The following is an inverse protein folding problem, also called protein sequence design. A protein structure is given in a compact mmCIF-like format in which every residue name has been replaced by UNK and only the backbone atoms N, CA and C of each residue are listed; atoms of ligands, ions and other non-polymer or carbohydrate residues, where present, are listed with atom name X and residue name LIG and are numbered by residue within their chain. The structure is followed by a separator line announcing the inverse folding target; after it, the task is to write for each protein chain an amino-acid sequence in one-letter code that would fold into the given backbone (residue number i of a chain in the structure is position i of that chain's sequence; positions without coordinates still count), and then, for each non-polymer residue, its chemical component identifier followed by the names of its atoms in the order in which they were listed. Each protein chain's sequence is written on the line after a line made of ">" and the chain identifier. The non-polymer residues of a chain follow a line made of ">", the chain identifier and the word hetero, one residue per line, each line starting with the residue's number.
data_IF_471671723953
#
_entry.id   IF_471671723953
#
_cell.length_a   1.000
_cell.length_b   1.000
_cell.length_c   1.000
_cell.angle_alpha   90.00
_cell.angle_beta   90.00
_cell.angle_gamma   90.00
#
_symmetry.space_group_name_H-M   'P 1'
#
loop_
_entity.id
_entity.type
_entity.pdbx_description
1 polymer ?
#
# COMPACT_ATOMS: atom_id res chain seq x y z
N UNK A 1 -42.46 32.65 -32.95
CA UNK A 1 -41.12 32.87 -33.24
C UNK A 1 -40.92 31.48 -33.16
N UNK A 2 -40.27 31.39 -34.14
CA UNK A 2 -39.47 30.09 -33.88
C UNK A 2 -37.97 30.11 -34.19
N UNK A 3 -37.47 29.98 -33.68
CA UNK A 3 -35.68 30.11 -33.74
C UNK A 3 -35.13 29.43 -34.51
N UNK A 4 -34.79 29.45 -35.33
CA UNK A 4 -34.06 28.93 -36.14
C UNK A 4 -32.22 28.55 -36.16
N UNK A 5 -32.27 27.80 -35.33
CA UNK A 5 -30.57 27.28 -34.90
C UNK A 5 -30.00 26.65 -36.49
N UNK A 6 -29.35 28.01 -37.30
CA UNK A 6 -28.18 27.53 -38.70
C UNK A 6 -27.41 27.01 -38.58
N UNK A 7 -27.34 25.39 -37.84
CA UNK A 7 -25.67 24.47 -37.41
C UNK A 7 -25.10 24.63 -39.18
N UNK A 8 -24.17 25.59 -39.14
CA UNK A 8 -23.02 25.56 -40.16
C UNK A 8 -22.40 24.37 -39.57
N UNK A 9 -22.52 22.99 -39.80
CA UNK A 9 -21.00 22.22 -39.87
C UNK A 9 -20.01 22.54 -40.42
N UNK A 10 -18.73 23.29 -39.90
CA UNK A 10 -17.73 23.54 -40.52
C UNK A 10 -16.54 22.52 -40.86
N UNK A 11 -16.95 21.27 -41.73
CA UNK A 11 -16.22 20.26 -42.09
C UNK A 11 -14.76 21.08 -42.81
N UNK A 12 -14.12 20.80 -41.25
CA UNK A 12 -12.53 21.03 -41.15
C UNK A 12 -11.97 20.03 -41.52
N UNK A 13 -11.64 19.84 -42.99
CA UNK A 13 -11.01 19.06 -43.54
C UNK A 13 -9.23 19.32 -43.10
N UNK A 14 -8.45 18.51 -41.83
CA UNK A 14 -7.78 18.80 -41.50
C UNK A 14 -6.51 19.31 -43.10
N UNK A 15 -5.82 20.76 -42.92
CA UNK A 15 -5.05 20.58 -43.87
C UNK A 15 -4.17 19.62 -44.14
N UNK A 16 -3.31 19.65 -45.59
CA UNK A 16 -2.33 18.30 -45.43
C UNK A 16 -0.98 18.58 -44.67
N UNK A 17 -1.03 20.05 -44.11
CA UNK A 17 0.62 20.53 -43.73
C UNK A 17 0.14 19.79 -42.69
N UNK A 18 -1.33 19.85 -41.97
CA UNK A 18 -1.01 18.79 -40.31
C UNK A 18 -1.11 17.41 -40.24
N UNK A 19 -1.59 16.60 -41.51
CA UNK A 19 -1.58 15.55 -41.90
C UNK A 19 0.23 14.73 -41.67
N UNK A 20 0.70 15.60 -42.58
CA UNK A 20 2.11 15.28 -42.70
C UNK A 20 3.01 15.80 -41.11
N UNK A 21 2.61 16.82 -40.48
CA UNK A 21 3.24 17.21 -39.16
C UNK A 21 3.17 15.63 -38.26
N UNK A 22 1.72 15.25 -38.10
CA UNK A 22 1.22 13.76 -37.61
C UNK A 22 1.71 13.27 -37.94
N UNK A 23 1.82 12.42 -38.89
CA UNK A 23 2.26 11.50 -39.66
C UNK A 23 3.93 11.26 -38.84
N UNK A 24 4.52 12.47 -39.42
CA UNK A 24 6.34 12.77 -38.61
C UNK A 24 6.05 12.27 -37.23
N UNK A 25 5.18 12.79 -36.42
CA UNK A 25 5.48 13.16 -35.20
C UNK A 25 4.99 11.67 -34.34
N UNK A 26 4.24 10.56 -35.55
CA UNK A 26 4.18 9.66 -35.33
C UNK A 26 5.11 8.34 -35.40
N UNK A 27 5.59 8.79 -36.35
CA UNK A 27 7.20 8.02 -37.00
C UNK A 27 8.06 8.13 -36.02
N UNK A 28 8.36 9.88 -35.59
CA UNK A 28 9.44 9.82 -34.41
C UNK A 28 9.43 8.92 -33.28
N UNK A 29 7.94 8.98 -32.78
CA UNK A 29 7.48 8.27 -31.19
C UNK A 29 7.75 6.96 -31.99
N UNK A 30 7.49 6.09 -32.75
CA UNK A 30 7.62 4.68 -33.70
C UNK A 30 8.99 4.54 -33.27
N UNK A 31 9.89 5.25 -34.17
CA UNK A 31 11.43 5.13 -34.01
C UNK A 31 11.52 5.27 -33.07
N UNK A 32 11.40 6.27 -31.89
CA UNK A 32 12.59 6.26 -30.38
C UNK A 32 12.11 4.72 -29.48
N UNK A 33 10.72 4.00 -30.05
CA UNK A 33 10.71 3.12 -29.51
C UNK A 33 11.15 2.08 -29.48
N UNK A 34 11.52 1.85 -31.07
CA UNK A 34 12.37 0.73 -31.52
C UNK A 34 13.38 0.65 -31.36
N UNK A 35 13.92 1.96 -31.15
CA UNK A 35 15.53 2.21 -31.08
C UNK A 35 15.46 1.79 -29.20
N UNK A 36 14.72 1.94 -28.40
CA UNK A 36 14.56 2.27 -26.95
C UNK A 36 14.44 0.72 -26.70
N UNK A 37 13.68 0.34 -27.53
CA UNK A 37 13.16 -1.51 -27.43
C UNK A 37 14.50 -2.56 -27.86
N UNK A 38 15.20 -1.99 -29.22
CA UNK A 38 16.23 -2.36 -29.75
C UNK A 38 17.77 -2.15 -28.96
N UNK A 39 18.12 -1.04 -28.37
CA UNK A 39 18.72 -0.56 -27.45
C UNK A 39 18.49 -1.97 -26.26
N UNK A 40 17.66 -1.78 -25.57
CA UNK A 40 16.78 -2.98 -24.40
C UNK A 40 17.62 -4.32 -24.66
N UNK A 41 17.70 -4.38 -25.59
CA UNK A 41 17.84 -5.89 -26.42
C UNK A 41 19.13 -6.35 -26.46
N UNK A 42 19.81 -5.34 -27.05
CA UNK A 42 21.42 -5.32 -27.47
C UNK A 42 22.37 -5.01 -26.52
N UNK A 43 21.66 -4.39 -25.10
CA UNK A 43 22.27 -4.37 -24.01
C UNK A 43 22.37 -5.27 -23.28
N UNK A 44 21.96 -6.08 -23.46
CA UNK A 44 21.53 -7.45 -22.91
C UNK A 44 20.79 -6.85 -21.32
N UNK A 45 20.60 -6.15 -21.05
CA UNK A 45 19.31 -5.89 -19.51
C UNK A 45 18.95 -7.66 -18.95
N UNK A 46 19.70 -8.25 -18.63
CA UNK A 46 19.29 -9.34 -17.97
C UNK A 46 17.82 -8.89 -17.24
N UNK A 47 16.46 -9.57 -17.47
CA UNK A 47 15.38 -8.86 -16.99
C UNK A 47 15.44 -10.21 -15.93
N UNK A 48 15.71 -9.85 -14.68
CA UNK A 48 15.59 -10.85 -13.75
C UNK A 48 14.12 -10.93 -12.88
N UNK A 49 13.67 -12.06 -13.18
CA UNK A 49 12.01 -12.70 -12.79
C UNK A 49 12.33 -11.80 -10.96
N UNK A 50 11.24 -11.87 -10.83
CA UNK A 50 10.89 -11.06 -9.48
C UNK A 50 11.09 -12.66 -8.30
N UNK A 51 12.56 -12.37 -7.46
CA UNK A 51 12.45 -13.28 -6.73
C UNK A 51 12.20 -12.92 -5.77
N UNK A 52 11.11 -13.27 -5.23
CA UNK A 52 10.86 -12.82 -3.62
C UNK A 52 11.44 -13.63 -2.53
N UNK A 53 11.98 -12.53 -1.89
CA UNK A 53 13.22 -12.76 -0.99
C UNK A 53 12.80 -12.72 0.65
N UNK A 54 13.13 -12.91 1.59
CA UNK A 54 11.65 -12.93 3.08
C UNK A 54 11.64 -11.44 3.49
N UNK A 55 10.67 -10.74 3.86
CA UNK A 55 10.95 -9.94 4.51
C UNK A 55 11.68 -8.77 5.26
N UNK A 56 11.59 -8.02 5.87
CA UNK A 56 13.15 -7.20 6.65
C UNK A 56 12.95 -7.84 8.06
N UNK A 57 13.97 -8.31 8.97
CA UNK A 57 13.70 -8.89 10.30
C UNK A 57 13.18 -7.30 11.15
N UNK A 58 13.65 -6.15 11.11
CA UNK A 58 13.24 -5.15 11.18
C UNK A 58 11.34 -5.23 11.67
N UNK A 59 10.80 -5.93 10.67
CA UNK A 59 9.54 -6.20 10.75
C UNK A 59 9.26 -7.55 11.06
N UNK A 60 9.92 -8.24 11.18
CA UNK A 60 9.80 -9.91 12.12
C UNK A 60 9.31 -9.31 13.66
N UNK A 61 10.52 -8.47 14.32
CA UNK A 61 10.81 -7.84 15.33
C UNK A 61 9.45 -6.97 15.78
N UNK A 62 8.76 -5.85 15.13
CA UNK A 62 7.86 -5.14 15.70
C UNK A 62 6.71 -5.82 15.30
N UNK A 63 6.26 -6.80 14.04
CA UNK A 63 4.86 -7.09 13.93
C UNK A 63 4.86 -8.59 15.32
N UNK A 64 5.87 -8.67 15.33
CA UNK A 64 5.36 -10.13 16.16
C UNK A 64 3.85 -9.50 17.56
N UNK A 65 3.00 -10.59 17.60
CA UNK A 65 2.06 -10.46 18.60
C UNK A 65 2.38 -9.90 19.94
N UNK A 66 2.37 -8.83 20.22
CA UNK A 66 2.30 -8.32 21.51
C UNK A 66 1.42 -8.88 22.11
N UNK A 67 2.31 -9.74 23.05
CA UNK A 67 1.36 -10.87 24.21
C UNK A 67 1.05 -9.96 24.40
N UNK A 68 -0.94 -9.65 25.03
CA UNK A 68 -1.63 -8.69 25.83
C UNK A 68 -1.14 -9.95 27.09
N UNK A 69 0.11 -9.49 28.12
CA UNK A 69 0.37 -9.98 29.22
C UNK A 69 -1.20 -9.92 29.70
N UNK A 70 -1.80 -10.71 29.77
CA UNK A 70 -3.10 -11.66 31.00
C UNK A 70 -2.18 -11.99 32.20
N UNK A 71 -1.69 -10.61 33.35
CA UNK A 71 -1.41 -11.11 34.50
C UNK A 71 -2.66 -12.03 34.88
N UNK A 72 -1.91 -13.17 34.94
CA UNK A 72 -3.25 -14.46 35.43
C UNK A 72 -1.93 -14.45 36.72
N UNK A 73 -2.93 -14.63 38.10
CA UNK A 73 -1.62 -15.04 39.55
C UNK A 73 -1.54 -16.29 39.32
N UNK A 74 -0.84 -16.67 39.25
CA UNK A 74 0.29 -17.51 40.26
C UNK A 74 -0.85 -18.85 40.68
N UNK A 75 -0.89 -19.80 39.74
CA UNK A 75 -1.88 -21.00 39.92
C UNK A 75 -0.54 -21.94 40.83
N UNK A 76 -0.63 -22.44 41.66
CA UNK A 76 -0.02 -23.02 42.99
C UNK A 76 -0.43 -24.38 42.41
N UNK A 77 0.30 -25.88 42.10
CA UNK A 77 -0.02 -26.92 42.22
C UNK A 77 -0.26 -27.81 43.23
N UNK A 78 -1.28 -28.27 43.38
CA UNK A 78 -0.80 -30.21 44.37
C UNK A 78 -1.71 -30.88 43.29
N UNK A 79 -1.57 -31.60 44.66
CA UNK A 79 -0.68 -33.23 43.57
C UNK A 79 -1.56 -34.46 42.91
N UNK A 80 -0.80 -35.42 42.66
CA UNK A 80 -1.53 -36.97 42.07
C UNK A 80 -2.60 -37.53 43.26
N UNK A 81 -3.45 -38.00 43.07
CA UNK A 81 -3.74 -39.39 43.70
C UNK A 81 -4.87 -40.32 43.26
N UNK A 82 -4.23 -41.16 43.10
CA UNK A 82 -4.88 -42.77 42.43
C UNK A 82 -6.73 -42.83 42.97
N UNK A 83 -7.94 -43.13 42.83
CA UNK A 83 -8.65 -43.86 43.22
C UNK A 83 -9.86 -43.99 42.64
N UNK A 84 -10.56 -45.13 41.74
CA UNK A 84 -11.03 -45.85 41.75
C UNK A 84 -12.47 -45.61 41.23
N UNK A 85 -13.13 -45.89 39.98
CA UNK A 85 -14.37 -45.78 39.31
C UNK A 85 -15.00 -46.76 40.54
N UNK A 86 -16.78 -46.49 40.81
CA UNK A 86 -17.33 -47.31 39.96
C UNK A 86 -19.02 -46.58 39.17
N UNK A 87 -18.88 -47.41 37.94
CA UNK A 87 -20.30 -47.07 36.90
C UNK A 87 -21.23 -46.88 37.67
N UNK A 88 -22.53 -46.01 37.39
CA UNK A 88 -23.83 -46.23 37.46
C UNK A 88 -24.46 -45.66 36.28
N UNK A 89 -24.74 -45.82 34.87
CA UNK A 89 -25.61 -46.00 34.29
C UNK A 89 -26.61 -45.27 34.40
N UNK A 90 -27.39 -43.82 33.41
CA UNK A 90 -29.04 -43.87 33.23
C UNK A 90 -29.04 -43.21 32.09
N UNK A 91 -29.03 -43.58 30.89
CA UNK A 91 -29.96 -43.04 29.70
C UNK A 91 -31.04 -41.28 30.02
N UNK A 92 -30.75 -40.25 29.84
CA UNK A 92 -31.18 -39.99 28.94
C UNK A 92 -31.51 -38.92 28.23
N UNK A 93 -32.01 -39.59 26.87
CA UNK A 93 -31.88 -38.65 26.07
C UNK A 93 -31.90 -37.29 26.03
N UNK A 94 -31.21 -35.88 25.86
CA UNK A 94 -31.53 -34.66 25.72
C UNK A 94 -31.23 -34.79 24.20
N UNK A 95 -32.13 -33.67 23.51
CA UNK A 95 -32.17 -33.48 22.43
C UNK A 95 -30.68 -32.96 21.85
N UNK A 96 -30.15 -33.36 20.81
CA UNK A 96 -29.01 -32.57 19.99
C UNK A 96 -28.83 -30.88 19.94
N UNK A 97 -28.67 -30.43 21.16
CA UNK A 97 -28.42 -28.94 20.81
C UNK A 97 -27.20 -28.63 19.92
N UNK A 98 -27.60 -28.19 18.34
CA UNK A 98 -26.69 -28.09 17.75
C UNK A 98 -25.72 -26.87 18.41
N UNK A 99 -24.07 -27.44 18.73
CA UNK A 99 -23.48 -26.71 18.61
C UNK A 99 -23.76 -24.74 18.44
N UNK A 100 -24.18 -23.62 18.95
CA UNK A 100 -24.11 -22.48 18.99
C UNK A 100 -22.32 -22.04 18.56
N UNK A 101 -22.61 -21.82 17.40
CA UNK A 101 -21.87 -21.66 16.27
C UNK A 101 -21.02 -20.28 16.73
N UNK A 102 -19.78 -19.77 17.53
CA UNK A 102 -19.42 -18.64 17.75
C UNK A 102 -19.87 -17.57 17.29
N UNK A 103 -20.96 -16.45 17.31
CA UNK A 103 -21.01 -15.91 16.86
C UNK A 103 -19.51 -15.25 16.91
N UNK A 104 -18.80 -14.78 15.59
CA UNK A 104 -17.80 -14.21 15.47
C UNK A 104 -18.08 -12.55 15.71
N UNK A 105 -17.66 -11.83 16.40
CA UNK A 105 -17.69 -10.70 16.46
C UNK A 105 -18.45 -9.82 15.62
N UNK A 106 -19.26 -8.99 15.23
CA UNK A 106 -19.25 -8.44 14.02
C UNK A 106 -18.02 -7.20 14.16
N UNK A 107 -17.64 -6.49 13.02
CA UNK A 107 -16.75 -5.16 13.05
C UNK A 107 -17.69 -3.97 13.74
N UNK A 108 -17.07 -2.97 14.35
CA UNK A 108 -17.67 -2.05 15.47
C UNK A 108 -18.02 -1.18 14.01
N UNK A 109 -17.46 -1.30 12.90
CA UNK A 109 -17.41 -0.41 11.66
C UNK A 109 -17.67 -0.87 10.19
N UNK A 110 -18.50 -0.75 9.29
CA UNK A 110 -18.47 -1.00 8.27
C UNK A 110 -17.68 -0.45 6.99
N UNK A 111 -16.93 -1.01 5.98
CA UNK A 111 -15.73 -0.63 5.27
C UNK A 111 -16.55 0.77 4.62
N UNK A 112 -18.19 0.98 4.22
CA UNK A 112 -18.58 2.08 4.28
C UNK A 112 -18.11 3.32 4.93
N UNK A 113 -18.45 3.20 6.19
CA UNK A 113 -18.21 3.82 7.38
C UNK A 113 -16.86 4.54 7.87
N UNK A 114 -15.78 3.49 7.55
CA UNK A 114 -14.41 4.04 7.90
C UNK A 114 -14.04 4.70 6.32
N UNK A 115 -14.28 4.29 5.01
CA UNK A 115 -14.24 5.17 4.23
C UNK A 115 -14.42 6.57 4.02
N UNK A 116 -16.30 6.88 4.72
CA UNK A 116 -17.04 8.22 4.63
C UNK A 116 -16.03 8.72 5.57
N UNK A 117 -15.86 7.95 7.03
CA UNK A 117 -14.90 8.84 7.79
C UNK A 117 -13.92 9.30 7.73
N UNK A 118 -13.10 8.14 6.86
CA UNK A 118 -11.72 8.43 6.62
C UNK A 118 -11.71 10.15 5.54
N UNK A 119 -12.49 10.84 4.44
CA UNK A 119 -12.53 11.24 3.55
C UNK A 119 -13.20 12.46 4.48
N UNK A 120 -13.89 12.46 5.62
CA UNK A 120 -14.47 13.62 6.09
C UNK A 120 -13.54 14.10 7.25
N UNK A 121 -12.50 12.78 7.94
CA UNK A 121 -11.31 13.76 8.78
C UNK A 121 -10.26 14.35 7.41
N UNK A 122 -10.50 14.24 6.45
CA UNK A 122 -9.27 14.43 5.46
C UNK A 122 -9.80 15.90 4.76
N UNK A 123 -11.29 15.76 4.22
CA UNK A 123 -11.58 16.88 3.55
C UNK A 123 -12.44 17.84 4.36
N UNK A 124 -12.96 17.30 5.30
CA UNK A 124 -14.31 18.24 6.15
C UNK A 124 -13.55 18.54 7.57
N UNK A 125 -12.14 18.06 8.24
CA UNK A 125 -11.84 18.60 9.24
C UNK A 125 -12.86 17.74 10.10
N UNK A 126 -13.41 16.52 10.46
CA UNK A 126 -13.73 15.92 11.44
C UNK A 126 -12.54 15.61 12.01
N UNK A 127 -12.99 15.64 13.48
CA UNK A 127 -11.95 14.88 14.53
C UNK A 127 -11.15 13.71 14.31
N UNK A 128 -9.88 13.38 14.20
CA UNK A 128 -9.19 11.95 14.08
C UNK A 128 -9.90 11.09 15.27
N UNK A 129 -10.30 11.52 16.61
CA UNK A 129 -10.50 10.41 17.50
C UNK A 129 -11.18 9.24 16.55
N UNK A 130 -12.64 9.51 15.90
CA UNK A 130 -12.90 8.70 15.24
C UNK A 130 -12.40 7.44 14.77
N UNK A 131 -11.61 7.90 13.39
CA UNK A 131 -10.45 6.90 13.24
C UNK A 131 -9.34 6.36 14.25
N UNK A 132 -9.43 6.77 15.06
CA UNK A 132 -8.69 6.21 15.97
C UNK A 132 -9.10 5.42 16.75
N UNK A 133 -10.13 5.29 17.48
CA UNK A 133 -10.93 4.37 17.59
C UNK A 133 -11.35 2.54 16.66
N UNK A 134 -11.34 3.10 15.63
CA UNK A 134 -10.93 2.00 14.20
C UNK A 134 -9.81 1.50 14.10
N UNK A 135 -8.58 2.01 14.28
CA UNK A 135 -7.56 1.73 14.31
C UNK A 135 -6.70 0.76 15.43
N UNK A 136 -7.69 1.33 16.71
CA UNK A 136 -7.21 0.56 17.94
C UNK A 136 -7.59 -0.61 18.14
N UNK A 137 -8.85 -1.03 17.57
CA UNK A 137 -9.88 -2.20 17.20
C UNK A 137 -9.53 -3.12 15.92
N UNK A 138 -8.78 -4.49 16.66
CA UNK A 138 -8.20 -5.32 16.25
C UNK A 138 -9.23 -5.83 14.77
N UNK A 139 -10.30 -5.93 14.98
CA UNK A 139 -11.06 -5.92 13.85
C UNK A 139 -11.51 -5.61 12.48
N UNK A 140 -11.30 -3.66 12.75
CA UNK A 140 -11.63 -2.99 11.96
C UNK A 140 -10.33 -2.08 11.37
N UNK A 141 -8.82 -2.18 12.07
CA UNK A 141 -8.19 -1.62 12.09
C UNK A 141 -7.29 -1.89 10.79
N UNK A 142 -7.32 -2.94 9.86
CA UNK A 142 -6.67 -3.20 8.39
C UNK A 142 -6.98 -2.25 7.41
N UNK A 143 -8.73 -2.19 7.96
CA UNK A 143 -10.04 -1.76 6.72
C UNK A 143 -9.73 -0.34 7.05
N UNK A 144 -9.36 0.34 8.35
CA UNK A 144 -8.95 1.92 8.88
C UNK A 144 -7.68 2.30 7.94
N UNK A 145 -6.90 1.53 8.45
CA UNK A 145 -5.80 2.11 8.15
C UNK A 145 -5.59 2.37 6.58
N UNK A 146 -6.14 1.02 5.67
CA UNK A 146 -6.01 1.15 4.27
C UNK A 146 -7.06 1.90 3.46
N UNK A 147 -8.22 2.52 4.18
CA UNK A 147 -9.45 3.85 3.96
C UNK A 147 -8.89 5.14 4.16
N UNK A 148 -8.06 5.37 5.40
CA UNK A 148 -7.53 6.43 5.76
C UNK A 148 -6.31 6.67 4.62
N UNK A 149 -5.13 5.91 4.26
CA UNK A 149 -4.77 6.13 3.31
C UNK A 149 -4.77 6.36 2.03
N UNK A 150 -6.16 5.57 1.61
CA UNK A 150 -6.78 5.60 0.21
C UNK A 150 -7.26 7.30 0.48
N UNK A 151 -7.94 7.73 1.32
CA UNK A 151 -8.27 9.28 1.15
C UNK A 151 -7.07 10.24 1.43
N UNK A 152 -6.10 10.15 2.06
CA UNK A 152 -4.96 10.69 1.70
C UNK A 152 -4.15 10.97 0.50
N UNK A 153 -4.02 9.67 0.11
CA UNK A 153 -3.27 9.35 -1.37
C UNK A 153 -4.07 10.33 -2.83
N UNK A 154 -5.48 9.94 -2.42
CA UNK A 154 -6.28 10.30 -3.87
C UNK A 154 -6.88 11.58 -3.36
N UNK A 155 -7.57 12.20 -2.23
CA UNK A 155 -8.33 13.26 -1.75
C UNK A 155 -7.65 14.94 -1.21
N UNK A 156 -6.46 14.21 -1.35
CA UNK A 156 -5.49 15.16 -0.72
C UNK A 156 -4.06 15.71 -1.64
N UNK A 157 -4.37 17.16 -1.80
CA UNK A 157 -2.50 17.32 -3.02
C UNK A 157 -1.25 17.68 -1.64
N UNK A 158 -0.49 16.66 -1.87
CA UNK A 158 1.30 16.21 -0.99
C UNK A 158 1.27 17.53 -0.41
N UNK A 159 1.41 18.67 -0.56
CA UNK A 159 1.49 20.01 0.08
C UNK A 159 0.40 20.21 1.70
N UNK A 160 -0.34 19.77 1.43
CA UNK A 160 -1.62 19.37 2.42
C UNK A 160 -1.58 19.04 3.86
N UNK A 161 -0.83 17.78 3.34
CA UNK A 161 -0.89 16.45 4.24
C UNK A 161 -0.17 16.49 5.44
N UNK A 162 1.24 17.63 5.83
CA UNK A 162 1.57 18.21 6.96
C UNK A 162 0.27 18.53 7.95
N UNK A 163 -0.24 19.09 7.68
CA UNK A 163 -1.43 19.89 8.78
C UNK A 163 -2.49 18.58 8.97
N UNK A 164 -2.93 18.07 8.40
CA UNK A 164 -3.48 16.63 8.25
C UNK A 164 -2.73 15.42 9.55
N UNK A 165 -1.27 15.39 9.35
CA UNK A 165 -0.24 14.54 10.27
C UNK A 165 0.11 15.14 11.65
N UNK A 166 -0.49 16.58 11.48
CA UNK A 166 -0.02 17.49 12.72
C UNK A 166 -1.29 16.75 13.49
N UNK A 167 -2.47 16.29 13.40
CA UNK A 167 -3.54 16.26 14.29
C UNK A 167 -3.52 14.80 14.77
N UNK A 168 -2.40 13.70 14.48
CA UNK A 168 -2.36 12.32 14.91
C UNK A 168 -1.50 12.74 15.88
N UNK A 169 -1.72 11.98 16.97
CA UNK A 169 -0.19 11.61 17.83
C UNK A 169 0.31 10.54 17.74
N UNK A 170 1.78 10.76 18.09
CA UNK A 170 2.80 9.52 17.71
C UNK A 170 2.06 8.71 17.88
N UNK A 171 1.72 8.07 18.82
CA UNK A 171 0.72 6.47 18.58
C UNK A 171 0.19 5.94 18.07
N UNK A 172 -0.48 6.96 17.52
CA UNK A 172 -1.44 6.71 16.82
C UNK A 172 -1.01 6.60 14.84
N UNK A 173 0.32 7.57 14.76
CA UNK A 173 1.07 7.42 13.88
C UNK A 173 1.87 6.14 13.66
N UNK A 174 2.09 5.48 14.57
CA UNK A 174 3.01 4.04 14.75
C UNK A 174 1.97 3.40 14.66
N UNK A 175 0.77 3.35 14.87
CA UNK A 175 -0.17 1.93 14.72
C UNK A 175 -0.35 2.33 13.37
N UNK A 176 -0.73 3.43 12.70
CA UNK A 176 -1.20 3.22 11.36
C UNK A 176 0.15 2.97 10.44
N UNK A 177 1.02 2.63 10.44
CA UNK A 177 2.41 2.72 10.41
C UNK A 177 2.59 1.07 9.91
N UNK A 178 2.63 0.71 11.40
CA UNK A 178 2.98 -0.45 11.46
C UNK A 178 1.65 -1.36 10.89
N UNK A 179 0.80 -0.81 10.84
CA UNK A 179 -0.30 -1.47 9.92
C UNK A 179 -0.34 -2.02 8.54
N UNK A 180 0.51 -0.25 7.57
CA UNK A 180 0.11 0.05 6.65
C UNK A 180 1.82 -0.74 6.22
N UNK A 181 2.81 -1.25 6.97
CA UNK A 181 3.73 -1.82 6.59
C UNK A 181 3.56 -3.50 6.60
N UNK A 182 2.41 -4.23 7.11
CA UNK A 182 2.22 -5.13 7.20
C UNK A 182 1.16 -5.84 6.28
N UNK A 183 0.09 -4.70 5.80
CA UNK A 183 -0.84 -4.78 4.54
C UNK A 183 -0.10 -4.91 3.45
N UNK A 184 1.51 -4.33 3.01
CA UNK A 184 2.68 -4.12 2.07
C UNK A 184 3.20 -5.36 2.35
N UNK A 185 3.54 -6.01 3.28
CA UNK A 185 4.11 -7.06 3.10
C UNK A 185 3.90 -8.43 2.80
N UNK A 186 2.24 -8.78 3.61
CA UNK A 186 1.30 -9.48 3.36
C UNK A 186 0.54 -9.96 1.79
N UNK A 187 0.82 -8.84 1.37
CA UNK A 187 0.19 -8.25 -0.08
C UNK A 187 1.30 -8.69 -1.11
N UNK A 188 2.61 -9.05 -0.78
CA UNK A 188 3.74 -8.65 -1.56
C UNK A 188 3.35 -10.14 -2.86
N UNK A 189 2.84 -11.33 -2.75
CA UNK A 189 2.30 -12.15 -3.74
C UNK A 189 0.86 -11.73 -4.27
N UNK A 190 0.24 -10.71 -3.83
CA UNK A 190 -1.07 -10.35 -4.24
C UNK A 190 -1.11 -9.47 -5.64
N UNK A 191 -2.17 -9.21 -6.36
CA UNK A 191 -2.18 -8.50 -7.29
C UNK A 191 -3.39 -7.46 -6.67
N UNK A 192 -3.56 -7.10 -5.54
CA UNK A 192 -4.28 -5.85 -5.11
C UNK A 192 -3.79 -4.75 -5.43
N UNK A 193 -4.47 -3.82 -5.49
CA UNK A 193 -3.95 -2.15 -5.74
C UNK A 193 -3.98 -1.60 -4.46
N UNK A 194 -2.47 -1.90 -3.57
CA UNK A 194 -2.05 -0.76 -2.58
C UNK A 194 -1.24 0.34 -3.15
N UNK A 195 -1.08 0.57 -4.58
CA UNK A 195 -0.63 1.56 -4.62
C UNK A 195 -0.22 2.97 -4.32
N UNK A 196 -1.49 3.45 -3.23
CA UNK A 196 -1.41 4.67 -2.31
C UNK A 196 -0.08 4.40 -0.73
N UNK A 197 0.16 3.64 -0.56
CA UNK A 197 0.21 2.43 0.66
C UNK A 197 1.89 3.23 0.65
N UNK A 198 2.58 2.61 0.00
CA UNK A 198 3.97 3.01 -0.36
C UNK A 198 4.40 4.81 -0.17
N UNK A 199 3.36 5.27 -0.62
CA UNK A 199 3.68 6.74 -0.99
C UNK A 199 3.18 7.43 0.69
N UNK A 200 1.56 6.88 1.26
CA UNK A 200 1.41 7.47 2.00
C UNK A 200 2.38 6.64 3.79
N UNK A 201 3.15 5.88 3.59
CA UNK A 201 4.37 5.59 4.43
C UNK A 201 5.32 6.24 4.40
N UNK A 202 5.75 6.52 3.44
CA UNK A 202 6.90 7.62 2.84
C UNK A 202 6.96 9.14 3.54
N UNK A 203 5.52 9.10 3.94
CA UNK A 203 4.99 10.56 4.43
C UNK A 203 4.40 10.59 5.90
N UNK A 204 4.38 9.71 6.39
CA UNK A 204 4.22 9.79 7.69
C UNK A 204 5.60 9.90 8.50
N UNK A 205 5.17 11.25 9.85
CA UNK A 205 5.96 11.70 10.41
C UNK A 205 6.80 10.68 11.39
N UNK A 206 7.92 10.61 11.74
CA UNK A 206 9.01 10.00 12.65
C UNK A 206 8.76 8.24 12.14
N UNK A 207 9.35 8.19 10.81
CA UNK A 207 9.47 7.32 10.16
C UNK A 207 11.20 6.94 11.11
N UNK A 208 11.16 5.34 11.16
CA UNK A 208 12.69 4.80 11.27
C UNK A 208 13.48 4.30 9.90
N UNK A 209 14.07 3.73 10.17
CA UNK A 209 15.09 2.91 9.05
C UNK A 209 14.37 1.56 8.60
N UNK A 210 13.69 1.01 10.11
CA UNK A 210 12.84 -0.27 9.16
C UNK A 210 11.81 0.25 8.18
N UNK A 211 10.92 1.46 8.25
CA UNK A 211 10.10 1.61 7.32
C UNK A 211 10.80 1.66 6.15
N UNK A 212 11.94 2.32 5.89
CA UNK A 212 12.78 2.37 4.38
C UNK A 212 13.37 1.49 3.98
N UNK A 213 13.77 -0.17 4.75
CA UNK A 213 13.94 -1.20 4.48
C UNK A 213 12.42 -1.95 4.04
N UNK A 214 11.56 -1.76 4.25
CA UNK A 214 10.38 -2.05 4.21
C UNK A 214 9.96 -1.42 2.49
N UNK A 215 9.75 -0.41 2.35
CA UNK A 215 9.78 0.24 0.79
C UNK A 215 10.86 -0.34 0.20
N UNK A 216 12.21 -0.52 0.83
CA UNK A 216 13.40 -0.90 -0.48
C UNK A 216 12.92 -2.52 -1.00
N UNK A 217 12.13 -2.99 -0.21
CA UNK A 217 12.07 -4.48 -0.59
C UNK A 217 10.84 -4.42 -1.05
N UNK A 218 9.91 -4.09 -1.11
CA UNK A 218 8.50 -3.88 -1.66
C UNK A 218 8.83 -3.44 -2.50
N UNK A 219 9.53 -2.62 -2.89
CA UNK A 219 10.01 -1.94 -4.43
C UNK A 219 10.61 -3.02 -5.21
N UNK A 220 11.15 -4.18 -4.27
CA UNK A 220 12.31 -5.08 -5.25
C UNK A 220 11.12 -6.38 -5.38
N UNK A 221 10.40 -6.75 -4.60
CA UNK A 221 9.15 -8.12 -4.05
C UNK A 221 8.37 -8.15 -4.88
N UNK A 222 7.26 -7.04 -4.76
CA UNK A 222 5.86 -6.66 -4.54
C UNK A 222 5.42 -7.46 -6.28
N UNK A 223 4.85 -8.20 -6.66
CA UNK A 223 4.45 -8.93 -7.86
C UNK A 223 3.68 -7.58 -8.74
N UNK A 224 2.81 -6.67 -8.03
CA UNK A 224 2.46 -6.01 -8.54
C UNK A 224 3.23 -4.60 -8.92
N UNK A 225 3.51 -4.16 -10.55
CA UNK A 225 4.38 -3.08 -10.81
C UNK A 225 4.05 -2.02 -10.38
N UNK A 226 2.40 -1.27 -10.22
CA UNK A 226 2.30 -0.34 -9.66
C UNK A 226 3.08 -0.02 -8.24
N UNK A 227 3.00 -0.86 -7.70
CA UNK A 227 3.06 -0.97 -6.10
C UNK A 227 4.65 -0.72 -5.54
N UNK A 228 5.32 -1.83 -6.55
CA UNK A 228 6.99 -1.68 -6.82
C UNK A 228 7.23 -0.42 -7.30
N UNK A 229 6.71 0.40 -8.36
CA UNK A 229 7.13 1.52 -8.92
C UNK A 229 6.41 2.91 -7.64
N UNK A 230 5.47 2.88 -7.10
CA UNK A 230 5.51 3.40 -5.70
C UNK A 230 6.45 3.78 -4.53
N UNK A 231 6.75 2.50 -4.68
CA UNK A 231 7.77 2.74 -3.52
C UNK A 231 8.70 2.85 -3.73
N UNK A 232 9.25 2.20 -4.73
CA UNK A 232 10.74 3.09 -5.45
C UNK A 232 10.83 4.62 -5.57
N UNK A 233 9.46 5.24 -6.35
CA UNK A 233 9.48 6.52 -6.20
C UNK A 233 9.35 7.35 -4.43
N UNK A 234 8.79 6.86 -3.87
CA UNK A 234 8.63 6.93 -2.50
C UNK A 234 10.14 7.24 -1.89
N UNK A 235 10.99 6.41 -2.01
CA UNK A 235 12.38 6.24 -1.46
C UNK A 235 12.96 7.11 -1.78
N UNK A 236 13.20 7.69 -3.61
CA UNK A 236 14.08 8.51 -4.02
C UNK A 236 13.62 10.11 -3.95
N UNK A 237 11.96 10.03 -3.57
CA UNK A 237 11.73 11.58 -3.50
C UNK A 237 11.73 12.08 -1.93
N UNK A 238 11.50 11.06 -1.12
CA UNK A 238 11.62 11.09 0.27
C UNK A 238 12.72 10.63 1.27
N UNK A 239 12.96 9.78 0.64
CA UNK A 239 14.54 9.01 1.99
C UNK A 239 15.73 10.01 1.66
N UNK A 240 16.20 10.90 2.75
CA UNK A 240 17.25 11.73 2.44
C UNK A 240 18.66 11.39 2.38
N UNK A 241 18.32 10.21 2.66
CA UNK A 241 19.53 9.45 2.34
C UNK A 241 20.31 8.44 0.98
N UNK A 242 20.97 9.67 0.12
CA UNK A 242 21.74 9.62 -1.44
C UNK A 242 21.74 8.25 -1.49
N UNK A 243 22.83 7.40 -0.56
CA UNK A 243 22.98 6.06 -0.71
C UNK A 243 21.77 4.48 -1.10
N UNK A 244 20.60 5.00 -0.48
CA UNK A 244 19.50 4.42 -0.71
C UNK A 244 18.83 4.39 -2.13
N UNK A 245 18.82 6.03 -2.37
CA UNK A 245 17.96 6.86 -3.94
C UNK A 245 18.91 5.50 -4.52
N UNK A 246 20.46 6.19 -4.97
CA UNK A 246 21.27 5.48 -5.99
C UNK A 246 21.24 4.26 -5.76
N UNK A 247 20.91 3.16 -4.65
CA UNK A 247 20.98 1.82 -4.86
C UNK A 247 19.36 1.73 -5.54
N UNK A 248 18.54 2.16 -5.60
CA UNK A 248 16.95 1.47 -5.63
C UNK A 248 17.18 2.27 -7.22
N UNK A 249 17.68 3.41 -7.07
CA UNK A 249 17.34 3.88 -8.95
C UNK A 249 18.71 3.26 -9.97
N UNK A 250 19.39 2.35 -9.59
CA UNK A 250 20.14 1.41 -10.05
C UNK A 250 20.13 -0.13 -9.95
N UNK A 251 18.88 -0.41 -9.07
CA UNK A 251 18.21 -1.83 -8.99
C UNK A 251 17.23 -1.98 -10.13
N UNK A 252 16.41 -0.85 -9.77
CA UNK A 252 15.17 -0.55 -10.40
C UNK A 252 15.15 -0.37 -11.96
N UNK A 253 16.64 -0.05 -12.58
CA UNK A 253 16.37 -0.14 -13.50
C UNK A 253 16.39 -0.60 -14.56
N UNK A 254 16.81 -1.98 -14.15
CA UNK A 254 16.51 -3.58 -14.35
C UNK A 254 15.16 -4.03 -14.41
N UNK A 255 13.93 -3.16 -13.26
CA UNK A 255 13.11 -4.35 -13.29
C UNK A 255 12.02 -4.77 -14.28
N UNK A 256 11.91 -6.03 -14.51
CA UNK A 256 11.08 -7.07 -15.20
C UNK A 256 9.56 -5.90 -15.56
N UNK A 257 9.22 -4.91 -14.79
CA UNK A 257 8.33 -4.00 -15.52
C UNK A 257 8.53 -3.16 -16.47
N UNK A 258 8.29 -2.49 -17.55
CA UNK A 258 8.89 -1.37 -18.50
C UNK A 258 8.23 -0.36 -17.40
N UNK A 259 7.04 -0.08 -16.63
CA UNK A 259 6.63 1.00 -16.54
C UNK A 259 7.25 1.46 -15.25
N UNK A 260 7.95 0.21 -14.40
CA UNK A 260 9.12 1.11 -13.46
C UNK A 260 10.28 1.56 -13.82
N UNK A 261 10.97 0.90 -14.80
CA UNK A 261 11.60 1.28 -15.25
C UNK A 261 11.89 2.81 -15.86
N UNK A 262 10.80 3.21 -16.68
CA UNK A 262 10.58 4.34 -17.56
C UNK A 262 10.65 5.04 -16.18
N UNK A 263 9.61 4.93 -15.39
CA UNK A 263 9.97 6.19 -14.19
C UNK A 263 11.02 6.53 -13.29
N UNK A 264 11.34 5.21 -13.13
CA UNK A 264 13.26 5.22 -12.55
C UNK A 264 14.09 6.25 -13.18
N UNK A 265 14.32 5.63 -14.78
CA UNK A 265 15.41 6.74 -15.24
C UNK A 265 15.02 8.37 -15.13
N UNK A 266 13.34 8.64 -15.17
CA UNK A 266 13.57 10.26 -15.27
C UNK A 266 14.32 10.81 -13.81
N UNK A 267 14.21 9.95 -12.88
CA UNK A 267 15.44 10.84 -11.57
C UNK A 267 16.67 10.86 -12.42
N UNK A 268 17.27 9.27 -12.83
CA UNK A 268 18.73 9.86 -13.28
C UNK A 268 19.13 10.59 -14.25
N UNK A 269 18.14 11.07 -15.00
CA UNK A 269 18.05 12.18 -16.16
C UNK A 269 18.12 13.56 -15.32
N UNK A 270 17.52 13.73 -14.62
CA UNK A 270 17.34 14.96 -13.90
C UNK A 270 18.47 15.19 -12.85
N UNK A 271 19.09 14.10 -12.21
CA UNK A 271 20.34 14.10 -11.91
C UNK A 271 21.25 14.72 -12.74
N UNK A 272 21.32 14.06 -13.94
CA UNK A 272 22.55 14.10 -15.21
C UNK A 272 22.23 16.09 -15.60
N UNK A 273 21.25 16.52 -15.63
CA UNK A 273 21.69 18.05 -15.73
C UNK A 273 21.59 18.90 -14.92
N UNK A 274 21.43 18.44 -13.54
CA UNK A 274 21.43 19.31 -12.36
C UNK A 274 22.91 19.43 -12.06
N UNK A 275 23.95 18.62 -12.27
CA UNK A 275 25.44 18.48 -12.32
C UNK A 275 25.79 19.62 -13.56
#
# INVERSE_FOLDING_TARGET
>A
MEFLFNEKVVNLQPSPKKKIIRVSFWLCTIGFSIVAISLSMLFGVQIEPIQTSAPPESLLTRNAPRQVSTDSPESIAPPETESVIPEVERRTEMPEQQPDTPRQPEPAFSIEELRELSRGIVLDGIPVDHIVTALENVYTRDDAARELSNALYHDIPFEQRDEIWRQFSPQVLELLRDELERQLVESVKSDQDLLGIPRILAEIPNRDAGSYEVLEWVSSNHQNPWVRRSAAISLVQQYPGKEIQDRVVKDRARDPSLIVRMNILVFRVEDFFTL
#
